data_IF_411990164870
#
_entry.id   IF_411990164870
#
_cell.length_a   1.000
_cell.length_b   1.000
_cell.length_c   1.000
_cell.angle_alpha   90.00
_cell.angle_beta   90.00
_cell.angle_gamma   90.00
#
_symmetry.space_group_name_H-M   'P 1'
#
loop_
_entity.id
_entity.type
_entity.pdbx_description
1 polymer ?
#
# COMPACT_ATOMS: atom_id res chain seq x y z
N UNK A 1 14.09 -13.91 6.72
CA UNK A 1 12.88 -13.54 6.21
C UNK A 1 13.07 -11.95 5.90
N UNK A 2 12.81 -11.52 4.91
CA UNK A 2 13.23 -9.71 4.47
C UNK A 2 12.08 -9.22 5.52
N UNK A 3 12.57 -8.14 6.39
CA UNK A 3 11.95 -7.44 7.47
C UNK A 3 11.84 -6.12 6.87
N UNK A 4 10.41 -6.23 6.13
CA UNK A 4 10.00 -4.66 4.91
C UNK A 4 9.96 -3.85 5.94
N UNK A 5 11.12 -2.75 5.67
CA UNK A 5 11.15 -1.76 6.35
C UNK A 5 10.41 -0.78 5.52
N UNK A 6 8.97 -0.62 6.33
CA UNK A 6 7.65 0.05 5.58
C UNK A 6 7.67 1.62 6.71
N UNK A 7 7.47 2.62 5.91
CA UNK A 7 7.13 3.71 6.67
C UNK A 7 5.91 4.15 7.72
N UNK A 8 5.72 4.43 8.45
CA UNK A 8 4.50 4.47 9.10
C UNK A 8 3.38 5.12 8.26
N UNK A 9 4.07 6.14 7.41
CA UNK A 9 2.74 6.60 6.33
C UNK A 9 2.59 5.71 5.65
N UNK A 10 3.15 4.86 4.29
CA UNK A 10 2.98 3.83 3.78
C UNK A 10 2.21 2.70 4.71
N UNK A 11 2.97 2.32 5.45
CA UNK A 11 1.58 1.40 6.59
C UNK A 11 0.34 1.90 6.85
N UNK A 12 -0.12 3.11 7.19
CA UNK A 12 -0.85 4.14 7.23
C UNK A 12 -1.84 3.73 6.30
N UNK A 13 -1.40 4.04 5.21
CA UNK A 13 -1.85 4.31 3.85
C UNK A 13 -2.67 3.31 3.14
N UNK A 14 -1.49 1.89 3.62
CA UNK A 14 -2.20 0.51 3.31
C UNK A 14 -3.22 0.21 3.89
N UNK A 15 -3.83 0.00 5.41
CA UNK A 15 -4.32 0.33 6.21
C UNK A 15 -5.68 0.50 5.81
N UNK A 16 -5.59 2.02 5.36
CA UNK A 16 -6.72 3.13 5.08
C UNK A 16 -7.24 2.15 3.51
N UNK A 17 -6.09 1.99 2.32
CA UNK A 17 -6.68 1.46 1.43
C UNK A 17 -7.49 0.23 1.32
N UNK A 18 -7.30 -0.74 2.12
CA UNK A 18 -7.71 -2.28 3.03
C UNK A 18 -9.19 -1.94 3.24
N UNK A 19 -9.23 -1.21 4.11
CA UNK A 19 -10.66 0.04 5.00
C UNK A 19 -11.34 0.31 3.46
N UNK A 20 -10.98 1.07 2.62
CA UNK A 20 -11.53 1.42 2.09
C UNK A 20 -11.46 0.42 0.52
N UNK A 21 -11.36 -0.60 0.67
CA UNK A 21 -11.11 -1.22 -0.79
C UNK A 21 -10.60 -0.72 -2.45
N UNK A 22 -9.81 0.20 -1.80
CA UNK A 22 -9.00 0.89 -2.84
C UNK A 22 -9.76 2.15 -3.42
N UNK A 23 -10.82 2.46 -2.63
CA UNK A 23 -11.22 4.01 -3.14
C UNK A 23 -10.36 5.15 -2.20
N UNK A 24 -9.48 5.15 -2.67
CA UNK A 24 -8.50 6.62 -2.67
C UNK A 24 -7.67 7.03 -3.44
N UNK A 25 -7.96 8.38 -3.24
CA UNK A 25 -7.45 9.45 -4.60
C UNK A 25 -5.97 9.44 -4.28
N UNK A 26 -5.63 9.07 -5.72
CA UNK A 26 -4.22 8.74 -5.92
C UNK A 26 -3.43 10.54 -6.54
N UNK A 27 -2.75 11.33 -5.21
CA UNK A 27 -2.24 12.08 -5.17
C UNK A 27 -0.44 12.68 -5.17
N UNK A 28 -0.16 13.54 -4.89
CA UNK A 28 1.38 13.55 -5.06
C UNK A 28 2.12 13.27 -3.60
N UNK A 29 1.12 13.66 -2.80
CA UNK A 29 0.70 12.93 -1.27
C UNK A 29 0.83 11.31 -1.16
N UNK A 30 0.54 10.80 -1.73
CA UNK A 30 -0.06 9.58 -1.30
C UNK A 30 0.64 8.88 -2.52
N UNK A 31 1.19 9.14 -3.39
CA UNK A 31 2.07 8.52 -4.30
C UNK A 31 3.19 7.73 -4.17
N UNK A 32 3.87 8.15 -3.14
CA UNK A 32 5.57 7.93 -2.39
C UNK A 32 5.16 6.73 -1.64
N UNK A 33 4.21 6.83 -0.91
CA UNK A 33 3.78 5.38 0.09
C UNK A 33 3.40 4.41 -0.71
N UNK A 34 2.74 4.81 -1.83
CA UNK A 34 1.96 3.24 -2.39
C UNK A 34 3.10 3.00 -3.40
N UNK A 35 4.54 3.60 -4.19
CA UNK A 35 5.36 3.13 -4.54
C UNK A 35 6.30 2.57 -3.62
N UNK A 36 6.34 3.16 -2.49
CA UNK A 36 7.27 2.71 -1.54
C UNK A 36 6.40 1.02 -1.02
N UNK A 37 5.26 0.99 -1.00
CA UNK A 37 4.46 -0.21 -1.12
C UNK A 37 4.64 -1.50 -2.16
N UNK A 38 4.77 -0.42 -3.32
CA UNK A 38 4.88 -1.49 -4.69
C UNK A 38 6.07 -1.47 -4.49
N UNK A 39 7.27 -1.38 -4.27
CA UNK A 39 8.51 -1.83 -3.92
C UNK A 39 9.04 -2.86 -3.56
N UNK A 40 8.24 -2.88 -2.22
CA UNK A 40 7.90 -3.55 -1.01
C UNK A 40 7.03 -4.66 -1.85
N UNK A 41 6.70 -4.95 -2.74
CA UNK A 41 5.81 -6.53 -3.40
C UNK A 41 4.63 -6.29 -2.89
N UNK A 42 4.01 -5.29 -1.80
CA UNK A 42 2.33 -5.43 -1.40
C UNK A 42 1.72 -5.04 -2.34
N UNK A 43 1.73 -4.05 -3.19
CA UNK A 43 1.14 -3.54 -4.06
C UNK A 43 1.49 -3.72 -5.60
N UNK A 44 0.72 -3.17 -6.25
CA UNK A 44 1.08 -3.38 -7.69
C UNK A 44 0.62 -2.19 -8.48
N UNK A 45 1.34 -1.05 -8.99
CA UNK A 45 1.02 -0.05 -9.66
C UNK A 45 0.54 -0.15 -10.79
N UNK A 46 -0.79 0.45 -11.64
CA UNK A 46 -1.20 0.26 -12.98
C UNK A 46 -1.43 1.52 -13.39
N UNK A 47 -1.66 1.47 -14.56
CA UNK A 47 -2.57 2.14 -15.35
C UNK A 47 -3.61 2.50 -15.71
N UNK A 48 -4.31 3.15 -15.64
CA UNK A 48 -5.61 3.42 -16.49
C UNK A 48 -5.76 4.14 -17.70
N UNK A 49 -6.83 4.22 -18.11
CA UNK A 49 -6.77 5.04 -19.85
C UNK A 49 -6.90 6.40 -19.39
N UNK A 50 -7.15 6.82 -18.39
CA UNK A 50 -7.84 8.04 -18.30
C UNK A 50 -7.21 9.12 -17.29
N UNK A 51 -6.25 8.16 -16.58
CA UNK A 51 -5.51 9.37 -15.32
C UNK A 51 -3.85 8.68 -15.27
N UNK A 52 -3.46 7.91 -16.41
CA UNK A 52 -1.57 8.18 -17.13
C UNK A 52 -1.09 6.77 -16.16
N UNK A 53 0.14 6.32 -15.81
CA UNK A 53 0.86 5.83 -15.52
C UNK A 53 0.46 6.12 -13.70
N UNK A 54 0.33 5.30 -13.58
CA UNK A 54 0.40 4.78 -11.33
C UNK A 54 -0.74 5.19 -11.03
N UNK A 55 -2.49 5.35 -11.89
CA UNK A 55 -3.56 5.65 -11.00
C UNK A 55 -4.02 4.77 -10.38
N UNK A 56 -3.74 3.87 -10.50
CA UNK A 56 -4.49 2.58 -9.59
C UNK A 56 -3.26 1.91 -8.93
N UNK A 57 -3.20 1.51 -7.55
CA UNK A 57 -2.59 0.83 -7.20
C UNK A 57 -3.60 -0.24 -6.46
N UNK A 58 -2.84 -1.64 -6.94
CA UNK A 58 -4.00 -2.95 -6.64
C UNK A 58 -2.95 -3.54 -5.20
N UNK A 59 -3.53 -3.92 -4.70
CA UNK A 59 -3.46 -5.31 -3.85
C UNK A 59 -2.63 -6.87 -4.35
N UNK A 60 -1.35 -7.31 -3.95
CA UNK A 60 -1.12 -8.00 -4.75
C UNK A 60 -1.63 -9.05 -4.07
N UNK A 61 -1.19 -10.91 -4.37
CA UNK A 61 -1.61 -11.56 -3.81
C UNK A 61 -0.83 -12.01 -2.20
N UNK A 62 0.81 -11.54 -2.44
CA UNK A 62 1.59 -11.29 -1.04
C UNK A 62 1.17 -10.04 0.14
N UNK A 63 0.95 -9.14 -0.85
CA UNK A 63 0.22 -8.22 0.40
C UNK A 63 -0.97 -8.29 0.83
N UNK A 64 -1.97 -9.20 0.42
CA UNK A 64 -3.07 -9.52 0.91
C UNK A 64 -2.76 -10.94 2.22
N UNK A 65 -1.94 -11.93 1.96
CA UNK A 65 -1.69 -12.57 3.12
C UNK A 65 -0.91 -12.47 3.75
N UNK A 66 0.04 -11.33 3.89
CA UNK A 66 0.46 -10.32 4.66
C UNK A 66 -0.15 -8.93 5.32
N UNK A 67 -1.66 -8.72 4.86
CA UNK A 67 -2.36 -7.87 5.44
C UNK A 67 -2.26 -8.08 6.67
N UNK A 68 -2.63 -9.73 7.46
CA UNK A 68 -2.71 -9.72 8.68
C UNK A 68 -1.77 -9.59 9.68
N UNK A 69 -0.52 -9.93 9.31
CA UNK A 69 0.43 -9.46 9.85
C UNK A 69 1.02 -7.60 9.89
N UNK A 70 0.50 -7.41 8.76
CA UNK A 70 1.05 -5.63 8.67
C UNK A 70 -0.32 -4.64 9.53
N UNK A 71 -1.47 -5.50 9.89
CA UNK A 71 -2.34 -5.10 10.41
C UNK A 71 -2.42 -4.98 11.88
N UNK A 72 -1.68 -6.34 12.48
CA UNK A 72 -1.44 -7.16 13.66
C UNK A 72 -0.27 -5.80 14.43
N UNK A 73 0.66 -5.60 13.37
CA UNK A 73 2.29 -5.35 13.48
C UNK A 73 2.10 -3.80 14.25
N UNK A 74 1.49 -2.86 13.84
CA UNK A 74 1.16 -1.64 14.18
C UNK A 74 0.01 -1.19 14.99
N UNK A 75 -0.41 -2.39 15.99
CA UNK A 75 -0.50 -2.35 17.66
C UNK A 75 0.33 -2.05 18.48
N UNK A 76 1.48 -2.65 18.24
CA UNK A 76 3.38 -2.60 18.85
C UNK A 76 3.97 -1.05 18.76
N UNK A 77 3.31 0.16 18.40
CA UNK A 77 3.99 1.13 18.07
C UNK A 77 3.48 2.18 19.55
N UNK A 78 3.44 1.91 20.56
CA UNK A 78 2.67 2.40 21.75
C UNK A 78 3.04 2.46 22.89
#
# INVERSE_FOLDING_TARGET
MPTITLSPTALSLFRLHVERQGQIAIDESTREPYRELARAGLMRAGSTFLDGEESIYRLTAEGFERKGELLTCAKEAV
#
